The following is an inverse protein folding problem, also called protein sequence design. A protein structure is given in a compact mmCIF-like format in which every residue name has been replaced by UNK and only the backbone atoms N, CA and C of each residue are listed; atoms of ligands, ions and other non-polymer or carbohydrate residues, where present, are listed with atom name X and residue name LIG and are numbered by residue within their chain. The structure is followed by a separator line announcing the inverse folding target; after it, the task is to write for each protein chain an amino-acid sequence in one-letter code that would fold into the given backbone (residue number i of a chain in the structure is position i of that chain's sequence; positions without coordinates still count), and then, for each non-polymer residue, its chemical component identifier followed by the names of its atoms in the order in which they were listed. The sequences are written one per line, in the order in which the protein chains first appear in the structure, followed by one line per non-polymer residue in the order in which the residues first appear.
data_IF_191659744465
#
_entry.id   IF_191659744465
#
_cell.length_a   1.000
_cell.length_b   1.000
_cell.length_c   1.000
_cell.angle_alpha   90.00
_cell.angle_beta   90.00
_cell.angle_gamma   90.00
#
_symmetry.space_group_name_H-M   'P 1'
#
loop_
_entity.id
_entity.type
_entity.pdbx_description
1 polymer ?
#
# COMPACT_ATOMS: atom_id res chain seq x y z
N UNK A 1 1.96 25.33 14.39
CA UNK A 1 3.08 24.98 14.85
C UNK A 1 3.64 25.73 15.56
N UNK A 2 3.99 25.75 16.92
CA UNK A 2 5.29 27.00 17.62
C UNK A 2 6.54 27.04 17.13
N UNK A 3 7.09 27.29 16.16
CA UNK A 3 8.36 27.07 15.38
C UNK A 3 8.98 27.70 16.84
N UNK A 4 9.16 28.30 17.81
CA UNK A 4 10.48 28.87 18.60
C UNK A 4 10.24 27.44 19.76
N UNK A 5 9.50 26.66 19.98
CA UNK A 5 9.50 25.71 21.05
C UNK A 5 9.60 23.84 19.93
N UNK A 6 9.46 24.03 18.28
CA UNK A 6 9.83 22.91 17.57
C UNK A 6 11.54 22.76 17.49
N UNK A 7 11.64 21.09 17.76
CA UNK A 7 12.56 20.86 17.45
C UNK A 7 13.15 21.38 15.89
N UNK A 8 14.78 21.91 15.87
CA UNK A 8 15.23 22.29 14.44
C UNK A 8 15.15 21.07 13.31
N UNK A 9 15.71 19.97 14.23
CA UNK A 9 15.73 18.69 13.03
C UNK A 9 14.76 18.35 12.41
N UNK A 10 13.10 18.46 13.45
CA UNK A 10 12.00 18.02 12.85
C UNK A 10 12.16 19.34 11.72
N UNK A 11 11.90 20.20 12.43
CA UNK A 11 11.72 21.93 11.01
C UNK A 11 12.48 21.45 9.55
N UNK A 12 14.14 21.05 10.17
CA UNK A 12 14.69 20.72 8.62
C UNK A 12 14.26 19.70 7.86
N UNK A 13 13.64 18.81 8.59
CA UNK A 13 13.26 17.37 7.62
C UNK A 13 11.97 17.48 7.03
N UNK A 14 10.86 18.21 7.88
CA UNK A 14 9.94 18.94 7.01
C UNK A 14 10.53 19.69 5.71
N UNK A 15 11.06 20.72 5.82
CA UNK A 15 11.48 21.55 5.02
C UNK A 15 12.27 20.61 3.50
N UNK A 16 12.51 19.63 4.07
CA UNK A 16 13.25 18.80 2.99
C UNK A 16 12.45 17.75 2.52
N UNK A 17 11.60 17.12 3.14
CA UNK A 17 10.51 15.93 3.08
C UNK A 17 9.83 16.29 1.44
N UNK A 18 9.61 17.22 1.00
CA UNK A 18 8.95 17.41 -0.11
C UNK A 18 8.19 19.34 0.24
N UNK A 19 7.59 19.49 -0.89
CA UNK A 19 7.15 21.36 -1.06
C UNK A 19 5.69 20.93 -1.05
N UNK A 20 5.40 22.22 -0.14
CA UNK A 20 4.12 22.15 0.70
C UNK A 20 3.34 22.97 -0.32
N UNK A 21 2.12 21.77 -0.68
CA UNK A 21 0.92 22.59 -1.77
C UNK A 21 -0.26 22.67 -1.67
N UNK A 22 -0.87 23.48 -1.92
CA UNK A 22 -2.83 23.40 -1.80
C UNK A 22 -3.29 22.16 -2.27
N UNK A 23 -4.35 21.92 -1.79
CA UNK A 23 -4.76 20.28 -2.06
C UNK A 23 -5.84 21.01 -3.26
N UNK A 24 -6.64 21.95 -3.02
CA UNK A 24 -7.48 22.51 -3.81
C UNK A 24 -6.93 22.38 -5.20
N UNK A 25 -5.55 23.43 -5.51
CA UNK A 25 -5.18 23.63 -7.05
C UNK A 25 -3.91 22.76 -7.37
N UNK A 26 -3.55 22.29 -6.31
CA UNK A 26 -2.25 21.06 -7.12
C UNK A 26 -2.83 19.50 -8.07
N UNK A 27 -2.18 19.57 -9.00
CA UNK A 27 -2.99 18.53 -10.16
C UNK A 27 -2.74 17.24 -9.83
N UNK A 28 -1.93 16.67 -8.81
CA UNK A 28 -1.31 15.26 -8.95
C UNK A 28 -2.17 14.99 -7.55
N UNK A 29 -1.89 13.56 -6.88
CA UNK A 29 -2.37 12.86 -5.67
C UNK A 29 -1.56 13.78 -4.77
N UNK A 30 -2.35 13.85 -3.68
CA UNK A 30 -1.82 14.79 -2.83
C UNK A 30 -2.61 14.18 -1.44
N UNK A 31 -2.86 12.09 -1.06
CA UNK A 31 -2.91 12.09 -0.19
C UNK A 31 -4.44 11.26 -0.07
N UNK A 32 -5.31 11.57 -0.84
CA UNK A 32 -6.57 11.23 -1.05
C UNK A 32 -7.19 10.81 -2.35
N UNK A 33 -7.68 9.89 -2.45
CA UNK A 33 -7.83 9.20 -3.69
C UNK A 33 -9.47 10.36 -4.21
N UNK A 34 -10.34 10.52 -3.50
CA UNK A 34 -10.98 11.26 -3.78
C UNK A 34 -11.13 13.00 -4.46
N UNK A 35 -9.81 13.59 -3.98
CA UNK A 35 -9.45 15.18 -4.44
C UNK A 35 -8.46 14.64 -5.67
N UNK A 36 -8.14 13.27 -5.63
CA UNK A 36 -6.96 13.37 -6.86
C UNK A 36 -7.21 12.94 -8.45
N UNK A 37 -7.08 13.84 -9.04
CA UNK A 37 -7.07 13.72 -10.75
C UNK A 37 -8.37 14.48 -10.87
N UNK A 38 -9.34 15.04 -10.30
CA UNK A 38 -10.53 15.57 -10.34
C UNK A 38 -10.59 16.79 -11.05
N UNK A 39 -11.03 17.39 -12.13
CA UNK A 39 -11.23 18.99 -12.57
C UNK A 39 -12.45 19.32 -12.03
N UNK A 40 -13.47 18.34 -11.32
CA UNK A 40 -14.03 19.18 -10.26
C UNK A 40 -14.00 18.55 -9.04
N UNK A 41 -13.18 19.52 -8.31
CA UNK A 41 -12.82 19.59 -6.61
C UNK A 41 -13.75 20.44 -6.73
N UNK A 42 -14.41 20.13 -5.39
CA UNK A 42 -15.17 21.27 -4.70
C UNK A 42 -14.50 22.18 -3.89
N UNK A 43 -15.01 23.48 -4.71
CA UNK A 43 -14.34 25.08 -3.93
C UNK A 43 -15.06 24.63 -2.47
N UNK A 44 -14.80 24.13 -1.34
CA UNK A 44 -15.61 24.18 -0.36
C UNK A 44 -16.36 26.05 -0.35
N UNK A 45 -17.36 26.74 0.32
CA UNK A 45 -17.70 27.63 0.15
C UNK A 45 -17.00 28.11 1.12
N UNK A 46 -16.72 29.58 0.23
CA UNK A 46 -15.71 30.79 0.84
C UNK A 46 -15.70 31.03 2.46
N UNK A 47 -16.33 30.44 3.30
CA UNK A 47 -16.64 30.62 4.74
C UNK A 47 -15.15 30.13 5.60
N UNK A 48 -14.56 29.01 4.61
CA UNK A 48 -13.49 28.55 5.01
C UNK A 48 -11.85 29.49 4.99
N UNK A 49 -12.24 30.34 4.53
CA UNK A 49 -11.22 31.82 3.57
C UNK A 49 -11.01 32.87 4.28
N UNK A 50 -10.53 32.35 5.79
CA UNK A 50 -9.95 32.79 6.71
C UNK A 50 -8.34 33.28 6.23
N UNK A 51 -7.62 34.33 6.10
CA UNK A 51 -6.76 34.47 5.64
C UNK A 51 -5.44 33.76 6.69
N UNK A 52 -5.51 32.79 6.71
CA UNK A 52 -4.83 31.99 7.80
C UNK A 52 -3.49 31.86 6.44
N UNK A 53 -2.70 32.44 7.13
CA UNK A 53 -1.09 32.89 6.68
C UNK A 53 -0.37 31.23 7.30
N UNK A 54 -0.86 30.05 6.97
CA UNK A 54 -0.38 29.08 8.23
C UNK A 54 -0.70 27.82 7.58
N UNK A 55 0.30 27.36 6.78
CA UNK A 55 0.02 25.66 6.26
C UNK A 55 -0.24 24.83 7.36
N UNK A 56 -1.39 24.17 7.03
CA UNK A 56 -2.01 22.54 7.87
C UNK A 56 -1.88 21.52 6.95
N UNK A 57 -1.20 21.02 7.31
CA UNK A 57 -0.35 19.94 6.20
C UNK A 57 -1.12 18.66 6.70
N UNK A 58 -2.32 18.66 6.24
CA UNK A 58 -3.54 17.38 6.66
C UNK A 58 -3.94 16.85 5.93
N UNK A 59 -3.96 16.79 4.27
CA UNK A 59 -4.26 16.84 3.38
C UNK A 59 -6.10 16.79 2.95
N UNK A 60 -6.26 17.88 3.80
CA UNK A 60 -7.29 18.53 3.13
C UNK A 60 -7.26 20.07 2.61
N UNK A 61 -6.33 21.14 3.10
CA UNK A 61 -6.02 22.08 2.65
C UNK A 61 -4.39 22.12 1.89
N UNK A 62 -3.28 21.48 3.06
CA UNK A 62 -2.36 21.10 2.07
C UNK A 62 -1.47 19.85 2.42
N UNK A 63 -0.74 19.24 1.89
CA UNK A 63 0.33 18.69 2.29
C UNK A 63 2.06 18.77 1.83
N UNK A 64 3.02 17.59 2.07
CA UNK A 64 4.01 18.02 1.20
C UNK A 64 4.07 16.74 0.74
N UNK A 65 4.31 17.48 -0.52
CA UNK A 65 4.36 16.76 -2.01
C UNK A 65 5.78 16.48 -2.35
N UNK A 66 6.15 14.88 -3.03
CA UNK A 66 7.19 15.21 -3.84
C UNK A 66 6.92 13.87 -4.63
N UNK A 67 7.87 13.64 -5.89
CA UNK A 67 7.61 12.85 -6.63
C UNK A 67 8.65 12.48 -7.53
N UNK A 68 9.13 11.67 -8.17
CA UNK A 68 10.12 10.64 -9.13
C UNK A 68 8.66 10.69 -10.54
N UNK A 69 9.45 10.35 -11.49
CA UNK A 69 8.77 9.87 -12.76
C UNK A 69 8.28 8.86 -12.65
N UNK A 70 8.10 7.80 -11.38
CA UNK A 70 7.61 6.68 -11.08
C UNK A 70 6.45 6.49 -9.81
N UNK A 71 6.26 7.33 -9.39
CA UNK A 71 6.00 7.61 -7.89
C UNK A 71 6.07 9.12 -7.14
N UNK A 72 4.74 9.16 -6.54
CA UNK A 72 4.29 10.49 -5.91
C UNK A 72 4.34 9.95 -4.40
N UNK A 73 4.19 10.85 -3.77
CA UNK A 73 4.19 11.44 -2.23
C UNK A 73 3.44 12.07 -1.73
N UNK A 74 2.70 12.07 -0.72
CA UNK A 74 2.32 13.26 -0.18
C UNK A 74 2.59 12.65 1.53
N UNK A 75 2.82 13.48 2.16
CA UNK A 75 3.18 13.31 3.96
C UNK A 75 1.91 14.68 3.98
N UNK A 76 1.40 14.05 5.07
CA UNK A 76 0.23 14.71 5.76
C UNK A 76 0.62 14.10 7.33
N UNK A 77 -0.24 15.29 8.02
CA UNK A 77 -0.51 15.14 9.71
C UNK A 77 -1.39 14.56 10.23
N UNK A 78 -1.54 14.78 11.24
CA UNK A 78 -3.36 14.19 11.84
C UNK A 78 -3.61 15.21 12.11
N UNK A 79 -4.76 15.81 12.43
CA UNK A 79 -5.80 16.96 12.82
C UNK A 79 -6.54 16.38 13.12
N UNK A 80 -7.65 17.44 13.88
CA UNK A 80 -8.37 17.36 14.66
C UNK A 80 -9.76 17.54 13.57
N UNK A 81 -9.51 17.65 12.68
CA UNK A 81 -10.50 17.75 11.03
C UNK A 81 -10.70 16.86 10.82
N UNK A 82 -9.36 15.84 10.49
CA UNK A 82 -9.83 14.49 10.41
C UNK A 82 -10.47 13.56 11.23
N UNK A 83 -10.47 13.75 12.76
CA UNK A 83 -10.92 13.14 13.10
C UNK A 83 -12.51 13.24 13.70
N UNK A 84 -13.01 14.19 13.22
CA UNK A 84 -14.36 15.06 13.39
C UNK A 84 -15.37 14.98 12.13
N UNK A 85 -14.30 14.99 10.70
CA UNK A 85 -15.19 14.30 9.63
C UNK A 85 -15.21 12.82 9.47
N UNK A 86 -14.65 11.92 10.36
CA UNK A 86 -14.78 10.45 10.61
C UNK A 86 -15.91 10.18 11.61
N UNK A 87 -15.82 10.73 12.63
CA UNK A 87 -17.13 10.91 13.60
C UNK A 87 -18.27 11.40 12.60
N UNK A 88 -18.10 11.88 12.19
CA UNK A 88 -19.88 12.75 11.29
C UNK A 88 -20.31 11.59 10.25
N UNK A 89 -18.86 10.87 9.81
CA UNK A 89 -19.29 10.18 8.56
C UNK A 89 -19.84 8.38 9.18
N UNK A 90 -19.54 7.98 10.63
CA UNK A 90 -20.30 7.25 11.65
C UNK A 90 -21.58 7.08 11.91
N UNK A 91 -21.81 8.64 12.30
CA UNK A 91 -23.30 8.77 12.18
C UNK A 91 -24.19 8.68 11.14
N UNK A 92 -23.79 9.44 10.34
CA UNK A 92 -24.30 8.98 8.98
C UNK A 92 -24.54 7.60 8.65
N UNK A 93 -23.93 6.57 8.50
CA UNK A 93 -24.03 5.03 8.32
C UNK A 93 -25.08 4.60 9.18
N UNK A 94 -24.70 4.72 10.26
CA UNK A 94 -25.57 4.37 11.53
C UNK A 94 -27.57 4.68 10.65
N UNK A 95 -27.59 5.67 10.79
CA UNK A 95 -29.06 6.30 9.84
C UNK A 95 -29.31 5.67 8.59
N UNK A 96 -28.69 4.58 8.33
CA UNK A 96 -28.59 3.64 6.99
C UNK A 96 -29.05 2.29 7.30
N UNK A 97 -29.80 2.04 8.51
CA UNK A 97 -30.15 0.47 9.18
C UNK A 97 -31.79 0.56 8.86
N UNK A 98 -32.40 1.87 8.72
CA UNK A 98 -33.71 1.95 8.99
C UNK A 98 -34.28 2.63 7.46
N UNK A 99 -34.61 1.47 6.04
CA UNK A 99 -35.15 1.62 4.68
C UNK A 99 -35.51 0.80 4.17
N UNK A 100 -35.36 -0.62 4.09
CA UNK A 100 -35.81 -1.84 3.98
C UNK A 100 -37.60 -1.91 3.26
N UNK A 101 -37.79 -0.54 2.89
CA UNK A 101 -39.20 -0.08 2.13
C UNK A 101 -39.23 -0.22 0.68
N UNK A 102 -39.54 -1.88 0.06
CA UNK A 102 -39.64 -2.05 -1.24
C UNK A 102 -41.18 -1.40 -1.36
N UNK A 103 -41.49 -1.04 -2.15
CA UNK A 103 -41.97 0.05 -2.32
C UNK A 103 -43.46 -0.63 -3.28
N UNK A 104 -44.51 -1.13 -2.55
CA UNK A 104 -45.36 -2.33 -3.06
C UNK A 104 -45.74 -1.56 -4.40
N UNK A 105 -45.83 -2.18 -5.31
CA UNK A 105 -47.34 -2.23 -6.93
C UNK A 105 -47.88 -3.22 -7.23
N UNK A 106 -48.59 -3.66 -6.26
CA UNK A 106 -50.07 -4.21 -6.91
C UNK A 106 -50.68 -3.77 -8.07
N UNK A 107 -51.55 -3.73 -8.80
CA UNK A 107 -51.28 -4.75 -9.44
C UNK A 107 -51.64 -4.45 -11.33
N UNK A 108 -51.92 -4.91 -12.49
CA UNK A 108 -52.83 -5.96 -13.44
C UNK A 108 -51.99 -6.65 -14.54
N UNK A 109 -53.08 -7.31 -15.09
CA UNK A 109 -52.34 -8.50 -15.88
C UNK A 109 -52.21 -8.31 -17.22
N UNK A 110 -51.31 -9.19 -17.48
CA UNK A 110 -51.40 -10.59 -19.13
C UNK A 110 -50.05 -10.96 -19.72
N UNK A 111 -50.27 -12.45 -19.52
CA UNK A 111 -49.06 -13.18 -20.73
C UNK A 111 -47.98 -13.22 -20.38
N UNK A 112 -47.49 -14.74 -20.60
CA UNK A 112 -46.33 -15.31 -20.29
C UNK A 112 -45.38 -15.46 -20.87
N UNK A 113 -44.14 -16.02 -20.53
CA UNK A 113 -44.21 -17.38 -20.07
C UNK A 113 -42.66 -17.33 -19.53
N UNK A 114 -42.34 -19.00 -18.65
CA UNK A 114 -41.27 -19.38 -18.40
C UNK A 114 -40.16 -19.31 -17.20
N UNK A 115 -41.05 -19.19 -16.11
CA UNK A 115 -39.67 -20.12 -15.40
C UNK A 115 -38.40 -20.18 -14.66
N UNK A 116 -37.92 -19.76 -13.59
CA UNK A 116 -37.05 -20.29 -12.71
C UNK A 116 -35.41 -19.72 -12.75
N UNK A 117 -35.02 -19.16 -11.36
CA UNK A 117 -33.70 -18.54 -11.61
C UNK A 117 -32.92 -19.78 -11.06
N UNK A 118 -31.34 -19.40 -11.14
CA UNK A 118 -30.43 -19.79 -10.23
C UNK A 118 -29.37 -19.54 -10.83
N UNK A 119 -28.50 -18.59 -10.02
CA UNK A 119 -27.17 -18.65 -9.81
C UNK A 119 -26.22 -18.99 -9.91
N UNK A 120 -25.28 -17.99 -10.29
CA UNK A 120 -23.59 -18.78 -10.53
C UNK A 120 -23.16 -19.55 -10.96
N UNK A 121 -21.90 -18.89 -11.26
CA UNK A 121 -20.75 -19.46 -11.51
C UNK A 121 -20.58 -20.79 -12.49
N UNK A 122 -20.18 -20.33 -13.83
CA UNK A 122 -19.64 -20.54 -15.28
C UNK A 122 -18.11 -20.71 -15.22
N UNK A 123 -17.64 -22.12 -14.74
CA UNK A 123 -16.15 -22.78 -15.13
C UNK A 123 -16.41 -22.38 -16.64
N UNK A 124 -15.19 -22.28 -17.73
CA UNK A 124 -15.13 -22.93 -18.43
C UNK A 124 -13.69 -23.80 -18.61
N UNK A 125 -14.48 -25.18 -17.86
CA UNK A 125 -13.29 -26.29 -18.04
C UNK A 125 -12.71 -26.69 -19.69
N UNK A 126 -11.50 -27.26 -19.95
CA UNK A 126 -10.92 -27.93 -21.04
C UNK A 126 -11.77 -28.01 -22.49
N UNK A 127 -11.34 -27.06 -23.28
CA UNK A 127 -10.89 -28.15 -24.69
C UNK A 127 -9.69 -27.77 -25.18
N UNK A 128 -8.98 -29.13 -25.13
CA UNK A 128 -7.54 -28.59 -26.18
C UNK A 128 -8.05 -29.04 -27.48
N UNK A 129 -7.11 -27.75 -27.79
CA UNK A 129 -7.19 -28.01 -29.50
C UNK A 129 -5.47 -26.75 -29.08
N UNK A 130 -4.60 -27.51 -29.65
CA UNK A 130 -3.56 -27.20 -30.44
C UNK A 130 -3.21 -26.35 -31.07
N UNK A 131 -2.73 -25.13 -31.22
CA UNK A 131 -2.29 -24.18 -32.22
C UNK A 131 -1.06 -24.10 -31.85
N UNK A 132 0.25 -24.44 -32.09
CA UNK A 132 1.66 -23.92 -31.89
C UNK A 132 2.18 -22.85 -33.61
N UNK A 133 2.18 -21.53 -33.77
CA UNK A 133 2.36 -20.74 -34.64
C UNK A 133 3.49 -20.23 -33.86
N UNK A 134 4.53 -20.15 -33.95
CA UNK A 134 6.16 -19.39 -34.44
C UNK A 134 5.92 -17.79 -34.06
N UNK A 135 7.25 -17.80 -32.64
CA UNK A 135 7.48 -16.29 -32.35
C UNK A 135 9.02 -16.56 -32.22
N UNK A 136 10.15 -15.81 -33.10
CA UNK A 136 11.15 -15.36 -33.30
C UNK A 136 12.18 -16.99 -32.93
N UNK A 137 12.81 -17.55 -34.02
CA UNK A 137 14.20 -17.86 -33.93
C UNK A 137 15.14 -16.79 -33.66
N UNK A 138 16.22 -16.53 -32.18
CA UNK A 138 17.06 -15.84 -32.62
C UNK A 138 18.38 -16.46 -32.26
N UNK A 139 18.99 -17.21 -33.23
CA UNK A 139 20.29 -17.94 -32.74
C UNK A 139 21.55 -17.30 -32.80
N UNK A 140 22.22 -16.35 -31.81
CA UNK A 140 23.54 -16.23 -31.78
C UNK A 140 24.44 -16.65 -31.34
N UNK A 141 25.53 -17.98 -31.73
CA UNK A 141 26.72 -18.33 -30.93
C UNK A 141 27.82 -17.15 -31.31
N UNK A 142 28.84 -17.03 -29.78
CA UNK A 142 29.56 -16.85 -29.73
C UNK A 142 30.33 -16.90 -28.25
N UNK A 143 30.70 -17.99 -27.68
CA UNK A 143 32.12 -18.54 -27.00
C UNK A 143 32.52 -17.16 -26.08
N UNK A 144 32.36 -17.45 -24.77
CA UNK A 144 33.04 -16.53 -23.54
C UNK A 144 33.91 -17.79 -22.71
N UNK A 145 34.89 -17.55 -21.85
CA UNK A 145 35.36 -18.83 -21.19
C UNK A 145 35.95 -18.43 -19.74
N UNK A 146 35.97 -19.61 -18.87
CA UNK A 146 36.45 -19.09 -16.99
C UNK A 146 34.77 -18.65 -16.26
N UNK A 147 35.02 -18.75 -15.20
CA UNK A 147 35.67 -19.51 -14.45
C UNK A 147 34.93 -20.83 -13.37
N UNK A 148 35.50 -21.35 -12.63
CA UNK A 148 35.26 -22.66 -11.46
C UNK A 148 35.91 -22.16 -10.30
N UNK A 149 35.45 -22.37 -8.82
CA UNK A 149 35.70 -22.15 -7.43
C UNK A 149 36.17 -21.18 -6.84
N UNK A 150 35.21 -20.97 -5.99
CA UNK A 150 36.15 -20.74 -4.26
C UNK A 150 34.81 -21.05 -3.18
N UNK A 151 35.72 -22.60 -2.43
CA UNK A 151 35.65 -22.76 -1.09
C UNK A 151 35.72 -22.09 -0.19
N UNK A 152 35.48 -21.78 0.50
CA UNK A 152 35.82 -21.73 2.07
C UNK A 152 35.03 -21.71 3.10
N UNK A 153 35.63 -22.02 4.55
CA UNK A 153 34.82 -23.12 5.44
C UNK A 153 35.28 -22.71 6.95
N UNK A 154 34.40 -22.19 7.60
CA UNK A 154 34.77 -21.23 8.67
C UNK A 154 33.47 -21.18 10.04
N UNK A 155 32.95 -21.78 10.58
CA UNK A 155 33.72 -22.75 11.60
C UNK A 155 32.55 -23.37 12.38
N UNK A 156 31.99 -24.77 12.91
CA UNK A 156 31.38 -25.58 13.81
C UNK A 156 31.60 -26.34 14.57
N UNK A 157 31.59 -25.64 16.38
CA UNK A 157 32.33 -25.39 17.33
C UNK A 157 31.46 -26.93 17.86
N UNK A 158 32.09 -27.88 17.89
CA UNK A 158 32.01 -29.42 18.76
C UNK A 158 30.95 -30.02 19.73
N UNK A 159 30.60 -30.57 19.87
CA UNK A 159 29.87 -31.58 20.34
C UNK A 159 30.76 -32.55 21.62
N UNK A 160 29.93 -32.51 22.98
CA UNK A 160 30.27 -33.78 23.45
C UNK A 160 29.50 -34.58 24.40
N UNK A 161 29.23 -35.84 24.36
CA UNK A 161 29.14 -36.73 25.12
C UNK A 161 27.92 -37.21 25.80
N UNK A 162 26.94 -38.00 25.57
CA UNK A 162 26.81 -39.71 26.46
C UNK A 162 27.56 -39.42 27.77
N UNK A 163 26.24 -40.46 28.09
CA UNK A 163 25.30 -41.70 28.06
C UNK A 163 24.54 -42.14 29.25
N UNK A 164 23.61 -43.31 28.79
CA UNK A 164 22.86 -43.88 29.98
C UNK A 164 21.67 -43.68 30.02
N UNK A 165 20.64 -44.83 29.65
CA UNK A 165 20.22 -45.81 29.71
C UNK A 165 18.93 -45.88 30.79
N UNK A 166 18.17 -46.43 30.44
CA UNK A 166 17.04 -46.97 31.35
C UNK A 166 15.76 -46.77 32.62
N UNK A 167 14.29 -46.62 32.16
CA UNK A 167 13.31 -47.13 33.06
C UNK A 167 12.47 -47.14 33.64
N UNK A 168 11.42 -46.80 32.77
CA UNK A 168 10.03 -47.09 34.41
C UNK A 168 8.37 -46.05 33.81
N UNK A 169 7.78 -46.69 33.13
CA UNK A 169 6.38 -47.02 33.40
C UNK A 169 5.43 -45.26 33.59
N UNK A 170 4.82 -45.06 32.70
CA UNK A 170 2.89 -44.67 32.78
C UNK A 170 2.63 -44.52 33.72
N UNK A 171 2.13 -43.12 33.91
CA UNK A 171 0.54 -42.58 33.97
C UNK A 171 0.06 -41.47 32.88
N UNK A 172 -1.11 -41.59 32.54
CA UNK A 172 -1.80 -40.87 31.66
C UNK A 172 -1.75 -39.12 32.03
N UNK A 173 -1.41 -38.61 30.78
CA UNK A 173 -2.37 -36.87 30.67
C UNK A 173 -2.07 -36.79 29.55
N UNK A 174 -3.22 -35.77 28.82
CA UNK A 174 -3.60 -36.03 27.46
C UNK A 174 -3.02 -34.46 27.20
N UNK A 175 -1.97 -34.65 25.95
CA UNK A 175 -1.89 -33.82 25.04
C UNK A 175 -1.82 -32.26 24.86
N UNK A 176 -1.28 -31.63 24.34
CA UNK A 176 -0.10 -31.60 23.68
C UNK A 176 0.39 -30.17 24.18
N UNK A 177 1.54 -29.64 24.45
CA UNK A 177 2.64 -28.90 24.36
C UNK A 177 3.53 -29.57 23.79
N UNK A 178 4.04 -28.76 22.89
CA UNK A 178 5.32 -29.13 22.12
C UNK A 178 6.02 -28.24 21.46
N UNK A 179 6.87 -27.66 21.79
CA UNK A 179 7.85 -26.35 21.33
C UNK A 179 8.25 -26.93 19.72
N UNK A 180 8.10 -26.08 18.69
CA UNK A 180 8.86 -25.89 17.94
C UNK A 180 9.37 -24.46 17.45
N UNK A 181 10.36 -24.22 17.94
CA UNK A 181 10.87 -22.42 18.05
C UNK A 181 11.33 -22.63 16.48
N UNK A 182 11.52 -23.56 15.05
CA UNK A 182 11.34 -23.00 13.96
C UNK A 182 10.92 -21.69 14.05
N UNK A 183 11.52 -20.28 13.47
CA UNK A 183 11.10 -19.11 13.09
C UNK A 183 10.26 -19.66 11.76
N UNK A 184 8.63 -19.95 11.66
CA UNK A 184 7.64 -19.76 11.08
C UNK A 184 7.81 -18.74 10.57
N UNK A 185 8.33 -18.23 9.43
CA UNK A 185 7.54 -17.03 8.49
C UNK A 185 6.06 -17.16 8.30
N UNK A 186 5.43 -16.80 9.42
CA UNK A 186 3.90 -16.45 9.52
C UNK A 186 3.43 -15.78 8.29
N UNK A 187 3.32 -16.60 7.24
CA UNK A 187 2.46 -16.04 5.66
C UNK A 187 1.61 -14.71 6.64
N UNK A 188 1.86 -13.59 6.84
CA UNK A 188 0.77 -12.42 7.36
C UNK A 188 0.22 -12.25 5.61
N UNK A 189 -1.29 -12.49 5.11
CA UNK A 189 -1.70 -11.98 4.09
C UNK A 189 -1.94 -10.69 3.81
N UNK A 190 -1.58 -10.35 3.07
CA UNK A 190 -1.10 -8.55 2.99
C UNK A 190 -2.56 -8.08 3.28
N UNK A 191 -2.72 -6.81 3.41
CA UNK A 191 -4.15 -6.00 3.82
C UNK A 191 -4.05 -5.31 2.16
N UNK A 192 -5.29 -4.60 1.84
CA UNK A 192 -4.76 -4.02 0.44
C UNK A 192 -4.59 -2.09 1.04
N UNK A 193 -5.55 -2.05 2.42
CA UNK A 193 -4.72 -0.98 3.13
C UNK A 193 -3.55 -1.41 3.81
N UNK A 194 -2.60 -0.13 3.19
CA UNK A 194 -1.24 -0.27 2.94
C UNK A 194 -0.87 0.88 3.61
N UNK A 195 -0.10 1.29 5.15
CA UNK A 195 0.19 2.35 5.45
C UNK A 195 1.61 2.05 6.16
N UNK A 196 2.24 3.60 5.82
CA UNK A 196 3.46 3.71 6.27
C UNK A 196 3.62 5.03 7.08
N UNK A 197 3.66 4.89 8.46
CA UNK A 197 3.67 6.16 9.62
C UNK A 197 5.36 6.51 9.54
N UNK A 198 5.64 7.92 9.40
CA UNK A 198 6.92 8.30 10.14
C UNK A 198 6.68 9.17 10.94
N UNK A 199 7.47 8.64 12.36
CA UNK A 199 6.87 8.99 13.52
C UNK A 199 8.40 9.97 14.06
N UNK A 200 8.70 11.19 14.47
CA UNK A 200 9.42 12.15 15.23
C UNK A 200 9.20 11.73 16.32
N UNK A 201 9.98 11.68 17.45
CA UNK A 201 10.24 11.88 18.29
C UNK A 201 11.01 12.50 19.22
N UNK A 202 11.03 13.14 20.26
CA UNK A 202 11.71 14.11 21.35
C UNK A 202 12.55 13.33 21.90
N UNK A 203 11.83 12.33 22.18
CA UNK A 203 12.50 11.06 23.24
C UNK A 203 12.16 9.55 22.93
N UNK A 204 13.25 8.77 22.99
CA UNK A 204 13.30 7.42 22.56
C UNK A 204 12.31 6.45 23.20
N UNK A 205 11.88 6.96 24.99
CA UNK A 205 11.31 5.87 25.45
C UNK A 205 10.11 6.52 25.10
N UNK A 206 9.06 7.40 24.25
CA UNK A 206 7.76 7.94 24.01
C UNK A 206 7.42 6.80 22.80
N UNK A 207 7.99 5.94 22.23
CA UNK A 207 8.10 4.81 21.48
C UNK A 207 7.23 3.97 22.09
N UNK A 208 7.07 3.44 22.84
CA UNK A 208 6.57 2.38 23.57
C UNK A 208 5.08 2.96 24.10
N UNK A 209 4.81 3.82 23.54
CA UNK A 209 3.64 5.35 24.19
C UNK A 209 2.98 5.39 23.40
N UNK A 210 3.22 5.18 22.19
CA UNK A 210 2.75 6.19 20.56
C UNK A 210 1.32 5.10 19.81
N UNK A 211 0.06 5.74 20.04
CA UNK A 211 -0.83 5.13 20.55
C UNK A 211 -1.44 4.85 18.44
N UNK A 212 -0.74 3.53 18.16
CA UNK A 212 -0.64 3.03 17.03
C UNK A 212 -2.31 2.94 16.49
N UNK A 213 -3.28 2.35 17.14
CA UNK A 213 -4.99 2.57 16.84
C UNK A 213 -5.45 3.31 16.48
N UNK A 214 -5.16 4.35 17.23
CA UNK A 214 -5.90 5.62 17.38
C UNK A 214 -5.65 6.75 16.21
N UNK A 215 -4.54 6.42 15.25
CA UNK A 215 -3.92 7.16 14.26
C UNK A 215 -4.50 6.59 13.09
N UNK A 216 -5.24 4.97 13.28
CA UNK A 216 -6.14 4.24 11.79
C UNK A 216 -7.24 5.27 11.54
N UNK A 217 -8.38 5.95 12.09
CA UNK A 217 -8.98 6.88 11.31
C UNK A 217 -8.12 8.06 10.63
N UNK A 218 -6.83 8.40 11.34
CA UNK A 218 -6.30 9.85 10.62
C UNK A 218 -5.50 9.75 9.21
N UNK A 219 -5.66 8.36 8.84
CA UNK A 219 -4.79 8.20 7.51
C UNK A 219 -5.33 7.60 6.82
N UNK A 220 -6.58 7.64 6.87
CA UNK A 220 -7.77 6.59 5.12
C UNK A 220 -7.35 7.72 4.30
N UNK A 221 -7.04 7.19 3.27
CA UNK A 221 -6.87 7.90 1.50
C UNK A 221 -7.95 7.66 0.76
N UNK A 222 -9.02 7.04 1.63
CA UNK A 222 -9.97 7.12 0.82
C UNK A 222 -10.45 6.17 -0.27
N UNK A 223 -9.49 5.16 -0.78
CA UNK A 223 -9.63 4.07 -1.51
C UNK A 223 -10.44 3.24 -1.77
N UNK A 224 -11.30 2.99 -2.98
CA UNK A 224 -12.50 2.67 -3.14
C UNK A 224 -11.81 0.61 -3.03
N UNK A 225 -10.56 0.71 -2.94
CA UNK A 225 -9.64 -0.80 -2.86
C UNK A 225 -9.79 -1.22 -1.86
N UNK A 226 -9.77 -0.44 -0.92
CA UNK A 226 -10.31 -1.24 0.68
C UNK A 226 -11.72 -0.79 1.47
N UNK A 227 -12.14 -1.99 0.67
CA UNK A 227 -13.56 -2.56 0.98
C UNK A 227 -13.63 -2.27 2.54
N UNK A 228 -14.57 -2.65 3.21
CA UNK A 228 -14.82 -2.45 4.29
C UNK A 228 -15.15 -3.70 5.45
N UNK A 229 -13.78 -4.36 5.11
CA UNK A 229 -12.53 -5.38 5.98
C UNK A 229 -12.12 -4.64 7.44
N UNK A 230 -12.73 -4.81 8.84
CA UNK A 230 -12.62 -4.45 9.98
C UNK A 230 -10.85 -5.12 10.39
N UNK A 231 -10.71 -5.68 9.28
CA UNK A 231 -8.77 -6.28 9.42
C UNK A 231 -7.70 -4.92 9.39
N UNK A 232 -7.51 -5.22 10.64
CA UNK A 232 -6.15 -4.17 10.99
C UNK A 232 -5.39 -3.86 9.60
N UNK A 233 -5.02 -2.77 9.14
CA UNK A 233 -4.10 -2.38 8.15
C UNK A 233 -2.48 -2.75 8.25
N UNK A 234 -2.15 -2.94 7.33
CA UNK A 234 -0.58 -3.55 7.00
C UNK A 234 0.57 -2.58 7.03
N UNK A 235 0.25 -2.04 8.58
CA UNK A 235 1.66 -1.14 8.99
C UNK A 235 2.84 -1.31 9.25
N UNK A 236 3.58 0.02 8.35
CA UNK A 236 4.83 0.07 9.08
C UNK A 236 5.15 1.39 9.80
N UNK A 237 5.85 1.56 11.12
CA UNK A 237 6.41 2.68 11.89
C UNK A 237 7.71 2.92 11.58
N UNK A 238 7.96 4.09 11.09
CA UNK A 238 9.59 4.43 11.11
C UNK A 238 9.84 5.46 12.36
N UNK A 239 10.13 4.71 13.29
CA UNK A 239 10.74 6.03 14.34
C UNK A 239 11.71 6.51 14.39
N UNK A 240 11.75 8.19 14.77
CA UNK A 240 12.88 8.66 14.16
C UNK A 240 13.32 9.99 15.33
N UNK A 241 14.13 9.46 15.78
CA UNK A 241 14.79 10.43 17.49
C UNK A 241 16.43 10.45 17.46
N UNK A 242 16.36 11.98 18.03
CA UNK A 242 17.85 12.76 17.80
C UNK A 242 18.48 11.88 18.64
N UNK A 243 20.06 11.82 18.89
CA UNK A 243 20.57 10.92 19.79
C UNK A 243 21.70 12.02 20.12
N UNK A 244 22.31 12.76 19.46
CA UNK A 244 23.59 14.14 19.01
C UNK A 244 22.89 14.73 18.01
N UNK A 245 23.78 16.21 18.18
CA UNK A 245 23.40 16.92 17.11
C UNK A 245 23.75 16.21 15.35
N UNK A 246 23.01 16.67 14.76
CA UNK A 246 23.16 15.91 13.71
C UNK A 246 22.96 14.26 13.29
N UNK A 247 22.70 13.86 14.48
CA UNK A 247 22.74 11.97 14.59
C UNK A 247 21.38 11.48 14.55
N UNK A 248 20.75 11.18 13.69
CA UNK A 248 19.41 10.18 13.81
C UNK A 248 19.78 9.01 14.11
N UNK A 249 18.41 8.44 15.19
CA UNK A 249 18.45 7.03 15.26
C UNK A 249 17.30 6.70 14.77
N UNK A 250 17.13 5.31 13.88
CA UNK A 250 15.79 5.24 13.40
C UNK A 250 15.58 3.52 13.87
N UNK A 251 14.47 3.65 14.10
CA UNK A 251 13.57 2.18 14.50
C UNK A 251 12.48 2.17 13.77
N UNK A 252 12.14 0.76 13.30
CA UNK A 252 11.67 0.65 12.75
C UNK A 252 10.33 -0.84 12.72
N UNK A 253 9.10 -0.62 12.98
CA UNK A 253 8.21 -1.68 13.35
C UNK A 253 7.46 -2.22 12.27
N UNK A 254 7.36 -3.35 12.15
CA UNK A 254 5.98 -3.73 11.36
C UNK A 254 6.74 -4.89 10.68
N UNK A 255 5.32 -5.47 9.60
CA UNK A 255 5.52 -6.87 8.87
C UNK A 255 6.03 -6.60 7.69
N UNK A 256 7.77 -7.22 7.56
CA UNK A 256 8.88 -7.30 6.46
C UNK A 256 7.98 -8.32 5.42
N UNK A 257 8.10 -7.31 4.23
CA UNK A 257 8.30 -8.01 2.81
C UNK A 257 9.37 -9.82 2.71
N UNK A 258 9.16 -10.42 1.94
CA UNK A 258 9.74 -12.07 1.64
C UNK A 258 10.84 -11.26 0.94
N UNK A 259 10.37 -10.28 0.18
CA UNK A 259 12.06 -9.37 -0.59
C UNK A 259 12.61 -8.91 0.64
N UNK A 260 12.63 -9.06 1.86
CA UNK A 260 13.94 -8.60 2.65
C UNK A 260 13.71 -7.03 3.11
N UNK A 261 14.96 -6.58 3.88
CA UNK A 261 14.61 -5.49 4.61
C UNK A 261 14.15 -3.84 3.48
N UNK A 262 13.39 -2.81 3.22
CA UNK A 262 13.15 -2.48 2.14
C UNK A 262 13.69 -1.07 2.14
N UNK A 263 14.81 -1.03 2.36
CA UNK A 263 15.13 -0.11 2.37
C UNK A 263 16.73 0.49 2.96
N UNK A 264 17.69 2.01 2.95
CA UNK A 264 18.70 1.97 3.08
C UNK A 264 18.65 2.27 4.98
N UNK A 265 17.22 3.08 4.98
CA UNK A 265 16.78 2.50 6.55
C UNK A 265 16.52 1.08 6.94
N UNK A 266 17.53 0.87 8.12
CA UNK A 266 17.01 -0.64 8.82
C UNK A 266 16.90 -0.14 10.39
N UNK A 267 16.07 -1.03 10.58
CA UNK A 267 15.69 -0.61 12.33
C UNK A 267 16.88 -0.91 13.43
N UNK A 268 17.46 0.49 14.31
CA UNK A 268 18.50 0.38 14.78
C UNK A 268 19.26 1.15 14.17
N UNK A 269 19.70 1.43 12.88
CA UNK A 269 20.91 2.10 12.21
C UNK A 269 20.74 3.94 12.88
N UNK A 270 21.89 4.09 12.75
CA UNK A 270 22.15 5.59 13.21
C UNK A 270 22.48 6.80 11.84
N UNK A 271 22.00 7.43 10.96
CA UNK A 271 22.27 8.09 10.15
C UNK A 271 22.43 9.58 10.48
N UNK A 272 23.34 10.45 9.29
CA UNK A 272 23.06 11.83 9.48
C UNK A 272 21.82 12.31 9.18
N UNK A 273 21.25 13.49 10.17
CA UNK A 273 20.15 14.42 9.44
C UNK A 273 19.93 14.73 8.52
N UNK A 274 21.09 14.90 7.58
CA UNK A 274 21.37 15.81 6.18
C UNK A 274 20.83 14.82 5.42
N UNK A 275 21.10 13.57 5.65
CA UNK A 275 20.81 12.36 4.76
C UNK A 275 19.60 11.68 4.67
N UNK A 276 18.89 12.15 6.38
CA UNK A 276 17.53 11.37 6.86
C UNK A 276 16.18 11.79 5.48
N UNK A 277 16.26 13.02 4.65
CA UNK A 277 14.50 13.17 4.07
C UNK A 277 15.11 12.02 2.68
N UNK A 278 16.45 12.05 2.53
CA UNK A 278 16.10 11.31 0.94
C UNK A 278 16.17 9.94 1.28
N UNK A 279 17.18 8.98 2.60
CA UNK A 279 16.89 8.23 2.79
C UNK A 279 15.66 7.73 3.21
N UNK A 280 14.84 8.64 3.49
CA UNK A 280 13.60 8.05 4.14
C UNK A 280 12.32 8.32 3.02
N UNK A 281 12.29 8.59 2.05
CA UNK A 281 11.77 8.96 0.95
C UNK A 281 12.01 7.20 0.34
N UNK A 282 13.39 6.84 0.12
CA UNK A 282 13.74 6.08 -0.75
C UNK A 282 12.89 4.64 -0.37
N UNK A 283 13.16 4.81 1.45
CA UNK A 283 12.63 3.37 2.33
C UNK A 283 11.21 3.48 2.01
N UNK A 284 10.52 4.40 2.24
CA UNK A 284 9.03 4.34 1.90
C UNK A 284 8.44 4.30 0.51
N UNK A 285 9.55 4.34 -0.43
CA UNK A 285 9.13 4.09 -2.00
C UNK A 285 9.00 2.44 -2.13
N UNK A 286 10.15 1.91 -1.58
CA UNK A 286 10.83 0.62 -1.55
C UNK A 286 9.45 -0.22 -0.56
N UNK A 287 9.26 0.25 0.41
CA UNK A 287 8.23 -0.10 1.18
C UNK A 287 6.88 -0.56 0.38
N UNK A 288 6.78 0.54 0.01
CA UNK A 288 5.51 0.58 -1.04
C UNK A 288 5.50 -0.37 -2.30
N UNK A 289 6.46 -0.23 -2.84
CA UNK A 289 6.79 -1.19 -4.11
C UNK A 289 6.59 -2.41 -3.46
N UNK A 290 7.69 -2.55 -2.32
CA UNK A 290 7.87 -4.70 -2.23
C UNK A 290 5.82 -4.92 -1.85
N UNK A 291 5.59 -4.40 -1.05
CA UNK A 291 4.32 -5.10 -0.34
C UNK A 291 3.31 -5.06 -1.68
N UNK A 292 3.52 -3.58 -2.62
CA UNK A 292 2.42 -3.93 -3.60
C UNK A 292 2.21 -5.21 -4.18
N UNK A 293 3.34 -5.39 -4.78
CA UNK A 293 3.58 -6.98 -5.45
C UNK A 293 3.40 -8.17 -4.60
N UNK A 294 3.45 -8.37 -2.71
CA UNK A 294 2.92 -9.31 -2.39
C UNK A 294 1.27 -9.38 -1.93
N UNK A 295 0.95 -8.40 -2.55
CA UNK A 295 -0.62 -8.62 -2.23
C UNK A 295 -1.64 -9.27 -3.28
N UNK A 296 -2.25 -10.42 -3.28
CA UNK A 296 -3.14 -11.15 -3.55
C UNK A 296 -4.04 -10.36 -4.52
N UNK A 297 -3.62 -11.32 -6.24
CA UNK A 297 -4.24 -10.88 -7.23
C UNK A 297 -3.76 -9.40 -7.92
N UNK A 298 -2.79 -8.98 -7.23
CA UNK A 298 -2.15 -7.49 -7.97
C UNK A 298 -1.20 -7.99 -9.53
N UNK A 299 -2.13 -6.94 -10.08
CA UNK A 299 -1.64 -6.82 -11.44
C UNK A 299 -0.88 -5.52 -11.45
N UNK A 300 0.02 -5.43 -12.15
CA UNK A 300 0.96 -4.74 -12.57
C UNK A 300 0.38 -3.30 -13.45
N UNK A 301 0.63 -1.94 -13.42
CA UNK A 301 -0.65 -1.24 -13.72
C UNK A 301 -0.29 -1.48 -15.10
N UNK A 302 0.93 -1.72 -15.48
CA UNK A 302 1.76 -1.81 -17.25
C UNK A 302 0.19 -3.10 -17.87
N UNK A 303 0.19 -4.06 -17.06
CA UNK A 303 -0.57 -4.83 -17.52
C UNK A 303 -1.81 -4.53 -17.51
N UNK A 304 -2.40 -4.42 -15.81
CA UNK A 304 -3.98 -3.56 -16.29
C UNK A 304 -4.04 -2.76 -17.45
N UNK A 305 -3.26 -1.41 -17.98
CA UNK A 305 -2.96 -0.86 -18.65
C UNK A 305 -3.34 -1.66 -20.33
N UNK A 306 -2.60 -2.42 -20.33
CA UNK A 306 -2.80 -3.68 -21.66
C UNK A 306 -3.96 -4.50 -21.73
N UNK A 307 -4.48 -4.83 -20.58
CA UNK A 307 -5.95 -5.29 -20.69
C UNK A 307 -7.01 -4.41 -20.70
N UNK A 308 -6.72 -3.03 -20.62
CA UNK A 308 -7.82 -2.14 -21.00
C UNK A 308 -7.33 -1.76 -22.04
N UNK A 309 -6.62 -1.61 -22.38
CA UNK A 309 -7.01 -1.22 -24.21
C UNK A 309 -6.80 -2.49 -25.13
N UNK A 310 -6.75 -3.54 -24.74
CA UNK A 310 -7.51 -4.71 -25.48
C UNK A 310 -8.80 -4.85 -25.70
N UNK A 311 -9.27 -4.80 -23.91
CA UNK A 311 -10.97 -4.78 -24.11
C UNK A 311 -11.27 -3.47 -25.04
N UNK A 312 -10.90 -1.80 -24.58
CA UNK A 312 -11.14 -0.78 -25.80
C UNK A 312 -10.91 -1.08 -27.71
N UNK A 313 -9.76 -1.50 -27.17
CA UNK A 313 -9.82 -2.05 -29.19
C UNK A 313 -10.42 -3.06 -29.28
N UNK A 314 -11.12 -4.06 -28.70
CA UNK A 314 -12.18 -5.14 -28.80
C UNK A 314 -13.85 -4.73 -28.54
N UNK A 315 -14.02 -3.51 -28.09
CA UNK A 315 -15.23 -3.33 -27.88
C UNK A 315 -15.65 -2.18 -29.04
N UNK A 316 -14.61 -0.94 -29.42
CA UNK A 316 -14.54 0.07 -30.74
C UNK A 316 -13.90 -0.81 -31.81
N UNK A 317 -13.93 -2.28 -32.13
CA UNK A 317 -13.70 -2.77 -33.11
C UNK A 317 -14.07 -2.62 -33.94
N UNK A 318 -14.31 -1.54 -35.00
CA UNK A 318 -14.89 -1.25 -36.40
C UNK A 318 -14.22 -2.53 -37.54
N UNK A 319 -15.15 -3.34 -38.32
CA UNK A 319 -15.19 -3.90 -39.13
C UNK A 319 -14.45 -3.47 -40.05
N UNK A 320 -13.79 -2.75 -40.68
CA UNK A 320 -13.40 -1.70 -42.07
C UNK A 320 -11.45 -2.73 -42.40
N UNK A 321 -11.74 -2.77 -44.00
CA UNK A 321 -10.41 -3.13 -44.31
C UNK A 321 -9.87 -1.76 -43.97
N UNK A 322 -8.28 -2.26 -44.28
CA UNK A 322 -7.13 -1.16 -44.23
C UNK A 322 -7.33 -0.22 -45.00
N UNK A 323 -7.79 -0.53 -46.08
CA UNK A 323 -8.04 0.37 -47.56
C UNK A 323 -8.91 1.54 -46.82
N UNK A 324 -10.48 0.97 -46.50
CA UNK A 324 -11.15 1.85 -46.11
C UNK A 324 -11.29 2.45 -44.77
N UNK A 325 -10.17 1.98 -43.88
CA UNK A 325 -9.31 2.67 -42.34
C UNK A 325 -8.41 3.68 -43.20
N UNK A 326 -7.97 4.14 -43.93
CA UNK A 326 -6.98 5.10 -44.63
C UNK A 326 -7.60 6.06 -45.79
N UNK A 327 -8.43 5.30 -46.43
CA UNK A 327 -8.95 6.52 -46.86
C UNK A 327 -9.91 7.11 -46.05
N UNK A 328 -10.77 6.85 -44.73
CA UNK A 328 -11.26 7.60 -43.75
C UNK A 328 -10.99 8.84 -43.46
N UNK A 329 -9.54 8.12 -42.74
CA UNK A 329 -8.70 9.22 -42.22
C UNK A 329 -7.79 10.31 -43.08
N UNK A 330 -7.90 10.06 -44.32
CA UNK A 330 -7.43 10.93 -45.51
C UNK A 330 -8.89 11.92 -45.76
N UNK A 331 -9.66 11.69 -45.23
CA UNK A 331 -11.25 12.26 -45.62
C UNK A 331 -11.66 13.23 -44.81
N UNK A 332 -10.84 13.32 -43.42
CA UNK A 332 -11.14 13.76 -42.37
C UNK A 332 -10.37 15.26 -42.29
#
# INVERSE_FOLDING_TARGET
MNLQNTSNLFCSLLAELGEGVEVETHPHWTGDWTTAFSAERNLEPEEAKENLDNYIIDGFTHCLWWADPHIEIAFTTPTERIRKQQESAADCNELTTCGTNTSVISSDEHSDSDHAASMLQRDFGGRALSDERSAGETSGNSSGRSNKLLTETVLPLHKKNCSGVDSGNEAKESSRISEDDSKRITFVKRNADQRVYVIFLERIEDMHYFPCEEMFPMTKDNSLCSGDNNAKPDLIMIFVSEVENELVRINVIGDWTKCGLPGPLVDGCLVSSIALPILLKHTVISIARRRTVELENYQLVASKRRRAIQEFSRKYAVKKSYCDFVELLLNE
#
